data_IF_071478821980
#
_entry.id   IF_071478821980
#
_cell.length_a   1.000
_cell.length_b   1.000
_cell.length_c   1.000
_cell.angle_alpha   90.00
_cell.angle_beta   90.00
_cell.angle_gamma   90.00
#
_symmetry.space_group_name_H-M   'P 1'
#
loop_
_entity.id
_entity.type
_entity.pdbx_description
1 polymer ?
#
# COMPACT_ATOMS: atom_id res chain seq x y z
N UNK A 1 29.64 19.54 10.50
CA UNK A 1 29.88 18.50 11.63
C UNK A 1 28.33 17.75 12.50
N UNK A 2 27.71 18.53 12.63
CA UNK A 2 26.20 18.72 13.49
C UNK A 2 25.83 17.85 12.53
N UNK A 3 25.05 17.05 11.74
CA UNK A 3 24.58 16.41 10.92
C UNK A 3 24.47 14.69 11.36
N UNK A 4 26.27 14.25 12.03
CA UNK A 4 25.98 12.93 12.24
C UNK A 4 25.69 12.39 13.61
N UNK A 5 26.15 13.62 14.33
CA UNK A 5 25.60 13.29 15.87
C UNK A 5 24.17 12.87 16.60
N UNK A 6 23.29 14.16 15.48
CA UNK A 6 21.94 13.39 15.50
C UNK A 6 21.76 12.26 14.95
N UNK A 7 22.23 12.02 13.95
CA UNK A 7 22.14 10.55 13.02
C UNK A 7 22.05 9.86 14.13
N UNK A 8 23.47 9.50 14.92
CA UNK A 8 23.59 8.59 15.67
C UNK A 8 22.87 8.54 16.85
N UNK A 9 22.07 9.82 17.77
CA UNK A 9 21.66 9.72 18.65
C UNK A 9 19.79 9.30 17.76
N UNK A 10 19.61 9.24 16.41
CA UNK A 10 18.51 9.00 16.65
C UNK A 10 18.72 7.03 16.31
N UNK A 11 19.77 6.73 15.65
CA UNK A 11 20.34 5.18 15.49
C UNK A 11 20.05 4.10 17.01
N UNK A 12 20.54 5.54 18.19
CA UNK A 12 20.71 4.64 19.59
C UNK A 12 19.71 4.80 20.02
N UNK A 13 18.33 6.00 19.97
CA UNK A 13 17.03 5.79 20.59
C UNK A 13 16.09 4.96 19.59
N UNK A 14 16.74 4.57 18.42
CA UNK A 14 16.04 3.41 17.70
C UNK A 14 16.19 1.94 18.13
N UNK A 15 17.28 1.59 18.51
CA UNK A 15 18.13 0.32 19.41
C UNK A 15 17.69 0.42 20.12
N UNK A 16 17.80 1.53 20.98
CA UNK A 16 16.72 1.26 22.28
C UNK A 16 15.68 0.89 22.80
N UNK A 17 14.52 1.13 21.67
CA UNK A 17 13.00 1.13 21.46
C UNK A 17 12.99 0.05 21.06
N UNK A 18 13.72 -0.85 19.83
CA UNK A 18 13.63 -2.67 19.61
C UNK A 18 14.46 -2.95 20.72
N UNK A 19 15.50 -3.01 21.31
CA UNK A 19 15.42 -3.42 22.87
C UNK A 19 14.47 -4.03 23.79
N UNK A 20 13.77 -2.60 23.91
CA UNK A 20 12.63 -2.54 24.74
C UNK A 20 11.44 -3.09 23.94
N UNK A 21 11.39 -3.65 23.36
CA UNK A 21 10.50 -4.61 22.68
C UNK A 21 10.81 -5.93 22.45
N UNK A 22 12.52 -6.27 22.21
CA UNK A 22 12.33 -7.49 22.03
C UNK A 22 12.37 -7.72 23.72
N UNK A 23 12.85 -7.24 24.32
CA UNK A 23 12.50 -7.51 26.05
C UNK A 23 11.36 -8.06 26.48
N UNK A 24 10.15 -7.19 25.90
CA UNK A 24 8.96 -7.63 26.33
C UNK A 24 8.23 -8.72 25.40
N UNK A 25 8.74 -9.10 24.00
CA UNK A 25 8.32 -10.60 23.79
C UNK A 25 9.05 -11.77 24.44
N UNK A 26 10.63 -11.35 24.70
CA UNK A 26 11.37 -12.72 25.31
C UNK A 26 10.25 -13.01 26.83
N UNK A 27 10.02 -11.78 27.62
CA UNK A 27 9.49 -11.75 28.74
C UNK A 27 8.37 -12.67 28.90
N UNK A 28 6.82 -12.09 27.88
CA UNK A 28 5.58 -11.91 28.05
C UNK A 28 5.07 -12.89 26.97
N UNK A 29 5.94 -13.37 25.82
CA UNK A 29 5.46 -14.37 24.35
C UNK A 29 6.00 -15.21 24.28
N UNK A 30 4.90 -16.66 24.11
CA UNK A 30 5.89 -17.84 23.73
C UNK A 30 6.26 -17.65 22.22
N UNK A 31 7.82 -18.26 22.24
CA UNK A 31 8.72 -17.81 20.92
C UNK A 31 8.15 -18.69 19.84
N UNK A 32 7.51 -19.87 20.00
CA UNK A 32 6.54 -20.34 18.74
C UNK A 32 5.38 -19.73 18.38
N UNK A 33 5.14 -19.04 19.49
CA UNK A 33 3.92 -18.31 19.03
C UNK A 33 3.72 -16.74 18.14
N UNK A 34 5.00 -16.28 18.84
CA UNK A 34 5.67 -15.35 17.92
C UNK A 34 6.27 -15.22 16.69
N UNK A 35 7.53 -16.25 16.81
CA UNK A 35 7.84 -16.79 15.48
C UNK A 35 6.23 -17.13 14.60
N UNK A 36 5.46 -18.01 14.60
CA UNK A 36 4.89 -18.43 13.95
C UNK A 36 3.80 -17.03 13.48
N UNK A 37 3.78 -15.96 14.59
CA UNK A 37 2.88 -14.62 13.89
C UNK A 37 4.05 -14.13 12.63
N UNK A 38 5.38 -13.68 12.89
CA UNK A 38 6.69 -12.94 12.52
C UNK A 38 6.60 -13.75 10.84
N UNK A 39 6.91 -15.10 10.95
CA UNK A 39 7.23 -15.76 9.78
C UNK A 39 5.89 -15.74 8.88
N UNK A 40 4.65 -15.86 9.35
CA UNK A 40 3.19 -15.71 8.83
C UNK A 40 3.42 -14.50 8.19
N UNK A 41 3.66 -13.24 8.78
CA UNK A 41 3.54 -11.99 8.08
C UNK A 41 4.58 -11.88 6.78
N UNK A 42 5.66 -12.20 7.36
CA UNK A 42 6.49 -12.33 6.52
C UNK A 42 6.45 -12.67 4.54
N UNK A 43 6.16 -14.36 5.17
CA UNK A 43 5.72 -15.44 4.25
C UNK A 43 4.27 -14.65 3.31
N UNK A 44 3.47 -14.19 4.24
CA UNK A 44 2.37 -13.32 3.58
C UNK A 44 3.04 -12.13 2.56
N UNK A 45 3.93 -11.62 3.19
CA UNK A 45 4.90 -10.31 2.04
C UNK A 45 5.32 -10.80 1.04
N UNK A 46 6.53 -11.77 1.06
CA UNK A 46 6.64 -12.23 -0.19
C UNK A 46 6.26 -12.99 -0.99
N UNK A 47 4.72 -14.19 -0.75
CA UNK A 47 4.57 -14.85 -1.31
C UNK A 47 2.83 -14.42 -1.96
N UNK A 48 2.82 -13.11 -1.43
CA UNK A 48 1.56 -12.43 -2.17
C UNK A 48 1.54 -11.20 -2.15
N UNK A 49 2.12 -10.02 -1.85
CA UNK A 49 2.62 -8.99 -2.25
C UNK A 49 3.30 -8.47 -2.78
N UNK A 50 4.41 -9.18 -3.00
CA UNK A 50 5.23 -9.29 -4.08
C UNK A 50 4.74 -9.35 -5.66
N UNK A 51 4.11 -11.17 -5.96
CA UNK A 51 3.66 -11.22 -6.94
C UNK A 51 2.82 -10.80 -7.26
N UNK A 52 1.48 -9.79 -6.09
CA UNK A 52 0.44 -8.71 -6.85
C UNK A 52 1.54 -7.43 -7.25
N UNK A 53 2.17 -6.77 -7.03
CA UNK A 53 3.12 -6.37 -7.54
C UNK A 53 4.22 -6.00 -8.58
N UNK A 54 4.13 -7.26 -9.04
CA UNK A 54 4.70 -8.16 -10.36
C UNK A 54 3.35 -7.91 -11.13
N UNK A 55 2.68 -8.52 -10.86
CA UNK A 55 1.39 -8.56 -11.50
C UNK A 55 1.00 -7.73 -12.39
N UNK A 56 0.85 -6.54 -11.19
CA UNK A 56 0.08 -5.17 -11.43
C UNK A 56 1.31 -4.14 -11.96
N UNK A 57 2.72 -4.68 -12.18
CA UNK A 57 3.15 -4.28 -13.24
C UNK A 57 3.22 -4.60 -14.36
N UNK A 58 3.07 -5.77 -14.53
CA UNK A 58 2.80 -6.48 -15.87
C UNK A 58 1.84 -6.64 -16.88
N UNK A 59 0.34 -6.44 -15.70
CA UNK A 59 -0.89 -6.00 -16.35
C UNK A 59 -1.09 -4.69 -16.75
N UNK A 60 -0.16 -3.46 -16.53
CA UNK A 60 -0.02 -2.50 -16.80
C UNK A 60 1.00 -1.72 -18.12
N UNK A 61 1.88 -3.15 -18.32
CA UNK A 61 3.08 -2.63 -19.07
C UNK A 61 2.54 -2.59 -20.60
N UNK A 62 1.86 -2.58 -21.46
CA UNK A 62 0.84 -1.87 -22.07
C UNK A 62 0.17 -0.18 -22.25
N UNK A 63 0.32 0.18 -20.95
CA UNK A 63 -0.54 1.28 -20.76
C UNK A 63 0.30 2.12 -20.99
N UNK A 64 -0.21 3.42 -21.48
CA UNK A 64 0.49 4.43 -21.91
C UNK A 64 1.32 5.32 -20.79
N UNK A 65 2.21 5.63 -20.80
CA UNK A 65 3.77 6.02 -19.95
C UNK A 65 2.60 7.09 -18.91
N UNK A 66 2.05 7.96 -19.02
CA UNK A 66 1.18 9.34 -18.56
C UNK A 66 -0.04 7.67 -17.34
N UNK A 67 -0.10 7.05 -17.59
CA UNK A 67 -1.32 6.21 -17.30
C UNK A 67 -0.35 4.84 -16.31
N UNK A 68 0.27 4.59 -16.57
CA UNK A 68 1.04 3.43 -16.23
C UNK A 68 1.41 3.23 -14.50
N UNK A 69 1.78 4.66 -14.39
CA UNK A 69 2.47 4.85 -12.59
C UNK A 69 0.92 4.91 -11.54
N UNK A 70 0.16 6.03 -12.29
CA UNK A 70 -1.30 5.82 -11.22
C UNK A 70 -1.95 4.24 -11.68
N UNK A 71 -1.65 4.18 -12.09
CA UNK A 71 -2.85 2.72 -12.15
C UNK A 71 -2.49 1.31 -11.74
N UNK A 72 -0.96 1.16 -11.30
CA UNK A 72 -0.09 0.91 -10.83
C UNK A 72 0.00 0.76 -9.45
N UNK A 73 0.24 2.02 -8.87
CA UNK A 73 0.06 2.33 -7.43
C UNK A 73 -1.76 2.53 -6.77
N UNK A 74 -2.73 2.48 -8.01
CA UNK A 74 -3.87 2.03 -7.69
C UNK A 74 -4.24 0.56 -7.72
N UNK A 75 -3.64 -0.30 -8.46
CA UNK A 75 -3.73 -1.65 -8.33
C UNK A 75 -2.95 -2.54 -6.95
N UNK A 76 -2.25 -1.47 -6.90
CA UNK A 76 -0.91 -2.35 -5.25
C UNK A 76 -1.75 -1.57 -4.05
N UNK A 77 -2.54 -0.74 -3.99
CA UNK A 77 -3.26 0.10 -2.81
C UNK A 77 -4.34 -0.98 -3.13
N UNK A 78 -5.26 -1.02 -4.14
CA UNK A 78 -6.41 -1.80 -3.86
C UNK A 78 -6.56 -3.35 -3.53
N UNK A 79 -4.97 -4.14 -4.35
CA UNK A 79 -4.81 -5.28 -3.65
C UNK A 79 -4.58 -5.09 -1.76
N UNK A 80 -3.52 -4.22 -1.69
CA UNK A 80 -3.18 -4.40 0.01
C UNK A 80 -4.67 -3.99 0.64
N UNK A 81 -5.31 -3.09 0.63
CA UNK A 81 -6.79 -2.71 0.80
C UNK A 81 -7.82 -4.31 0.94
N UNK A 82 -7.89 -5.01 -0.17
CA UNK A 82 -8.22 -5.85 -0.54
C UNK A 82 -7.82 -6.98 0.74
N UNK A 83 -7.01 -7.16 0.81
CA UNK A 83 -6.32 -7.98 1.56
C UNK A 83 -6.65 -8.29 2.88
N UNK A 84 -6.04 -6.75 3.63
CA UNK A 84 -6.68 -6.51 5.13
C UNK A 84 -8.33 -7.02 5.31
N UNK A 85 -8.78 -6.48 4.33
CA UNK A 85 -10.56 -6.19 4.42
C UNK A 85 -11.06 -7.75 4.01
N UNK A 86 -10.22 -8.47 3.55
CA UNK A 86 -10.64 -9.83 3.00
C UNK A 86 -10.83 -10.89 4.10
N UNK A 87 -10.55 -10.77 5.28
CA UNK A 87 -11.29 -11.50 6.39
C UNK A 87 -12.38 -11.53 7.01
N UNK A 88 -12.84 -10.04 7.50
CA UNK A 88 -14.10 -8.93 8.19
C UNK A 88 -14.90 -9.62 6.54
N UNK A 89 -15.01 -9.17 5.12
CA UNK A 89 -15.59 -9.57 4.09
C UNK A 89 -16.47 -10.91 3.97
N UNK A 90 -15.14 -12.18 4.62
CA UNK A 90 -15.63 -13.35 4.55
C UNK A 90 -16.06 -13.63 6.05
N UNK A 91 -16.00 -12.78 6.70
CA UNK A 91 -16.83 -13.05 8.31
C UNK A 91 -16.07 -13.76 8.85
N UNK A 92 -14.61 -13.54 9.23
CA UNK A 92 -13.69 -14.00 9.95
C UNK A 92 -13.78 -13.40 11.18
N UNK A 93 -14.23 -13.91 12.74
CA UNK A 93 -14.43 -13.30 13.90
C UNK A 93 -15.74 -13.08 14.08
N UNK A 94 -16.95 -13.67 13.02
CA UNK A 94 -18.84 -13.01 13.18
C UNK A 94 -18.93 -14.49 13.96
N UNK A 95 -19.95 -14.12 14.83
CA UNK A 95 -20.34 -14.96 16.14
C UNK A 95 -21.80 -14.25 16.14
N UNK A 96 -22.68 -15.50 16.04
CA UNK A 96 -24.33 -15.35 15.41
C UNK A 96 -24.83 -14.86 17.16
N UNK A 97 -24.18 -15.00 18.48
CA UNK A 97 -24.13 -14.85 19.80
C UNK A 97 -23.75 -13.21 20.23
N UNK A 98 -23.20 -12.16 18.89
CA UNK A 98 -22.49 -10.96 19.32
C UNK A 98 -22.49 -10.34 17.88
N UNK A 99 -23.68 -10.10 17.06
CA UNK A 99 -24.20 -9.39 15.79
C UNK A 99 -23.52 -8.15 15.60
N UNK A 100 -22.91 -7.05 16.94
CA UNK A 100 -22.46 -6.20 16.90
C UNK A 100 -21.11 -5.99 16.80
N UNK A 101 -20.35 -7.57 16.56
CA UNK A 101 -18.82 -7.87 16.08
C UNK A 101 -18.30 -7.23 14.70
N UNK A 102 -19.28 -7.54 13.92
CA UNK A 102 -19.48 -6.95 12.74
C UNK A 102 -20.62 -6.64 11.47
N UNK A 103 -20.64 -5.63 12.18
CA UNK A 103 -22.21 -5.20 12.11
C UNK A 103 -22.42 -4.48 10.30
N UNK A 104 -21.18 -3.88 9.91
CA UNK A 104 -21.42 -3.64 8.64
C UNK A 104 -21.29 -4.27 7.20
N UNK A 105 -21.82 -3.81 6.52
CA UNK A 105 -21.81 -4.70 4.99
C UNK A 105 -20.99 -4.68 4.85
N UNK A 106 -19.63 -5.31 4.97
CA UNK A 106 -17.97 -4.91 4.18
C UNK A 106 -17.39 -5.33 2.97
N UNK A 107 -18.38 -6.21 2.76
CA UNK A 107 -18.09 -6.46 1.21
C UNK A 107 -18.81 -5.10 0.53
N UNK A 108 -19.80 -4.39 0.42
CA UNK A 108 -20.39 -2.96 0.11
C UNK A 108 -19.63 -2.17 0.26
N UNK A 109 -18.88 -1.37 1.74
CA UNK A 109 -17.97 -0.80 1.79
C UNK A 109 -16.67 -1.19 1.38
N UNK A 110 -15.89 -2.64 0.97
CA UNK A 110 -15.08 -2.50 0.41
C UNK A 110 -14.76 -2.30 -1.11
N UNK A 111 -16.51 -2.56 -1.98
CA UNK A 111 -16.65 -2.32 -3.31
C UNK A 111 -16.82 -0.73 -3.34
N UNK A 112 -16.81 -0.10 -2.12
CA UNK A 112 -17.04 1.78 -2.49
C UNK A 112 -15.37 2.26 -2.09
N UNK A 113 -14.77 1.53 -1.34
CA UNK A 113 -13.38 2.03 -1.17
C UNK A 113 -12.63 1.76 -2.75
N UNK A 114 -12.60 0.69 -3.10
CA UNK A 114 -12.53 0.26 -4.38
C UNK A 114 -12.64 0.84 -5.57
N UNK A 115 -13.91 1.38 -5.46
CA UNK A 115 -14.82 2.18 -6.72
C UNK A 115 -13.80 3.61 -6.62
N UNK A 116 -13.61 4.09 -5.51
CA UNK A 116 -12.78 5.27 -4.59
C UNK A 116 -11.48 5.44 -5.20
N UNK A 117 -10.73 4.26 -5.03
CA UNK A 117 -9.61 4.57 -5.77
C UNK A 117 -9.06 4.43 -7.11
N UNK A 118 -10.32 3.21 -7.88
CA UNK A 118 -10.09 3.71 -9.21
C UNK A 118 -10.66 4.83 -9.44
N UNK A 119 -11.34 6.11 -9.59
CA UNK A 119 -11.63 7.40 -9.70
C UNK A 119 -10.73 8.01 -9.41
N UNK A 120 -9.45 7.95 -8.45
CA UNK A 120 -8.45 8.94 -7.44
C UNK A 120 -7.61 8.44 -8.68
N UNK A 121 -7.11 7.10 -9.14
CA UNK A 121 -6.12 6.66 -10.13
C UNK A 121 -6.53 7.44 -11.57
N UNK A 122 -8.38 7.33 -11.92
CA UNK A 122 -8.49 8.40 -13.29
C UNK A 122 -8.35 9.57 -13.45
N UNK A 123 -8.36 9.80 -12.65
CA UNK A 123 -8.34 11.53 -11.86
C UNK A 123 -6.79 11.79 -12.45
N UNK A 124 -5.60 11.14 -11.46
CA UNK A 124 -4.47 11.27 -11.93
C UNK A 124 -3.83 11.25 -13.17
N UNK A 125 -4.82 10.05 -14.03
CA UNK A 125 -4.46 10.20 -15.34
C UNK A 125 -4.43 11.12 -15.73
N UNK A 126 -5.88 11.77 -16.26
CA UNK A 126 -6.41 12.78 -16.77
C UNK A 126 -5.34 14.37 -17.00
N UNK A 127 -5.28 14.51 -15.58
CA UNK A 127 -4.71 15.46 -14.70
C UNK A 127 -3.22 15.37 -15.42
N UNK A 128 -2.42 14.05 -15.99
CA UNK A 128 -0.99 13.81 -16.63
C UNK A 128 -1.09 14.03 -18.07
N UNK A 129 -2.36 13.34 -18.26
CA UNK A 129 -2.61 13.67 -20.23
C UNK A 129 -2.74 15.28 -20.43
N UNK A 130 -3.74 15.92 -19.44
CA UNK A 130 -3.52 17.03 -20.01
C UNK A 130 -2.83 18.24 -19.84
N UNK A 131 -1.50 17.48 -18.75
CA UNK A 131 -0.16 18.74 -18.63
C UNK A 131 0.62 17.86 -19.72
N UNK A 132 0.29 16.89 -20.07
CA UNK A 132 1.53 16.73 -21.52
C UNK A 132 1.06 16.96 -22.77
N UNK A 133 -0.11 17.19 -23.09
CA UNK A 133 -0.91 17.80 -23.87
C UNK A 133 0.06 19.44 -24.37
N UNK A 134 -0.49 19.96 -22.92
CA UNK A 134 0.03 21.69 -22.67
C UNK A 134 1.40 21.76 -23.29
N UNK A 135 2.53 20.78 -22.81
CA UNK A 135 3.37 20.79 -22.73
C UNK A 135 4.06 20.86 -24.32
N UNK A 136 3.34 19.95 -25.12
CA UNK A 136 3.66 20.22 -26.65
C UNK A 136 3.23 21.33 -27.28
N UNK A 137 2.08 22.16 -27.11
CA UNK A 137 1.76 23.60 -27.63
C UNK A 137 2.65 24.52 -27.21
N UNK A 138 2.91 24.11 -25.71
CA UNK A 138 4.41 25.48 -25.28
C UNK A 138 5.54 25.37 -26.18
N UNK A 139 6.16 24.20 -26.53
CA UNK A 139 7.29 23.65 -27.51
C UNK A 139 7.25 23.87 -28.83
N UNK A 140 5.60 23.72 -29.60
CA UNK A 140 5.15 24.45 -31.17
C UNK A 140 5.27 25.90 -31.29
N UNK A 141 4.88 26.45 -30.14
CA UNK A 141 5.08 27.91 -30.53
C UNK A 141 6.29 28.76 -30.22
N UNK A 142 7.52 28.11 -29.82
CA UNK A 142 9.10 28.85 -29.61
C UNK A 142 9.71 27.91 -30.34
N UNK A 143 9.30 27.05 -31.52
CA UNK A 143 9.78 26.72 -32.66
C UNK A 143 9.52 27.39 -34.14
N UNK A 144 7.71 27.94 -33.68
CA UNK A 144 8.20 28.11 -35.33
C UNK A 144 8.04 29.69 -34.95
N UNK A 145 9.43 30.66 -34.44
CA UNK A 145 9.87 31.68 -34.61
C UNK A 145 11.21 32.20 -34.78
N UNK A 146 12.37 31.05 -35.27
CA UNK A 146 13.55 30.77 -36.18
C UNK A 146 13.19 30.54 -37.44
#
# INVERSE_FOLDING_TARGET
>A
MTSRIGVWAAYAAGLALIGVGARGIAAEVPAARWAAWFAGAAVLHDAVLVPLVLAAGLATARLPAAARRPVRAALVVAGCVTAVALPLVLGYGRRADEPSRLPLPYGRNLALVLAAIAVIAAAAVAVRLVRLARRREGGRRQGGRR
#
